data_IF_741806237146
#
_entry.id   IF_741806237146
#
_cell.length_a   1.000
_cell.length_b   1.000
_cell.length_c   1.000
_cell.angle_alpha   90.00
_cell.angle_beta   90.00
_cell.angle_gamma   90.00
#
_symmetry.space_group_name_H-M   'P 1'
#
loop_
_entity.id
_entity.type
_entity.pdbx_description
1 polymer ?
#
# COMPACT_ATOMS: atom_id res chain seq x y z
N UNK A 1 10.66 -5.25 16.39
CA UNK A 1 10.38 -5.03 15.06
C UNK A 1 8.62 -5.36 14.77
N UNK A 2 7.83 -5.09 13.77
CA UNK A 2 6.56 -5.56 13.56
C UNK A 2 6.88 -6.43 11.97
N UNK A 3 6.20 -7.11 11.63
CA UNK A 3 5.93 -7.80 10.66
C UNK A 3 4.71 -8.74 10.78
N UNK A 4 3.65 -8.24 9.11
CA UNK A 4 2.52 -8.54 8.75
C UNK A 4 2.13 -9.54 7.76
N UNK A 5 1.79 -11.42 8.39
CA UNK A 5 1.56 -11.80 7.21
C UNK A 5 0.10 -11.89 6.97
N UNK A 6 0.31 -12.12 5.51
CA UNK A 6 -1.68 -11.78 4.56
C UNK A 6 -1.76 -13.32 4.26
N UNK A 7 -2.74 -13.86 5.11
CA UNK A 7 -3.41 -15.14 4.43
C UNK A 7 -4.74 -15.48 4.05
N UNK A 8 -4.33 -16.25 2.84
CA UNK A 8 -6.19 -16.54 2.47
C UNK A 8 -7.02 -17.24 3.64
N UNK A 9 -8.01 -16.96 4.37
CA UNK A 9 -8.99 -17.76 4.86
C UNK A 9 -10.29 -18.27 4.10
N UNK A 10 -11.02 -19.53 5.08
CA UNK A 10 -12.11 -20.18 4.13
C UNK A 10 -12.88 -20.28 5.15
N UNK A 11 -13.99 -19.14 5.15
CA UNK A 11 -14.83 -19.18 6.27
C UNK A 11 -16.24 -19.93 5.86
N UNK A 12 -16.71 -20.94 6.85
CA UNK A 12 -17.84 -21.53 6.45
C UNK A 12 -19.25 -20.76 6.36
N UNK A 13 -20.55 -21.08 6.67
CA UNK A 13 -21.22 -20.19 6.55
C UNK A 13 -22.04 -19.19 7.42
N UNK A 14 -21.82 -19.48 8.57
CA UNK A 14 -22.04 -19.20 9.67
C UNK A 14 -21.01 -18.19 9.90
N UNK A 15 -20.08 -18.56 9.62
CA UNK A 15 -18.67 -17.74 10.43
C UNK A 15 -19.09 -16.51 9.31
N UNK A 16 -19.56 -16.59 8.18
CA UNK A 16 -19.62 -15.48 7.16
C UNK A 16 -20.38 -14.58 7.57
N UNK A 17 -21.53 -14.99 8.30
CA UNK A 17 -22.36 -14.00 9.00
C UNK A 17 -21.82 -13.61 9.84
N UNK A 18 -21.55 -14.17 10.75
CA UNK A 18 -20.38 -13.48 11.66
C UNK A 18 -19.54 -12.09 11.24
N UNK A 19 -18.44 -12.72 10.78
CA UNK A 19 -17.70 -11.50 10.22
C UNK A 19 -18.32 -10.60 9.27
N UNK A 20 -19.70 -10.67 8.53
CA UNK A 20 -20.72 -9.60 8.04
C UNK A 20 -20.86 -8.92 9.24
N UNK A 21 -21.72 -9.43 10.22
CA UNK A 21 -22.13 -8.76 11.09
C UNK A 21 -21.52 -7.73 12.00
N UNK A 22 -20.01 -8.64 11.75
CA UNK A 22 -18.74 -7.44 12.58
C UNK A 22 -18.70 -6.54 11.93
N UNK A 23 -18.45 -6.97 10.75
CA UNK A 23 -18.02 -5.48 9.51
C UNK A 23 -18.92 -4.73 9.98
N UNK A 24 -20.22 -4.69 9.71
CA UNK A 24 -21.37 -3.94 9.88
C UNK A 24 -21.22 -2.71 11.56
N UNK A 25 -21.12 -3.73 12.17
CA UNK A 25 -20.94 -3.24 14.01
C UNK A 25 -19.92 -2.16 14.18
N UNK A 26 -18.15 -2.64 13.45
CA UNK A 26 -17.48 -1.87 13.42
C UNK A 26 -17.79 -0.16 12.92
N UNK A 27 -18.20 -0.76 11.74
CA UNK A 27 -18.68 0.77 10.77
C UNK A 27 -19.47 1.33 11.63
N UNK A 28 -20.80 0.91 11.88
CA UNK A 28 -21.72 1.22 12.85
C UNK A 28 -21.25 2.16 14.40
N UNK A 29 -20.65 1.47 14.85
CA UNK A 29 -19.62 2.54 16.05
C UNK A 29 -18.61 3.39 15.97
N UNK A 30 -17.77 3.21 14.81
CA UNK A 30 -17.31 4.27 14.58
C UNK A 30 -17.99 5.29 14.00
N UNK A 31 -18.82 5.37 13.29
CA UNK A 31 -20.32 6.41 12.57
C UNK A 31 -20.74 7.28 13.65
N UNK A 32 -21.40 6.10 14.45
CA UNK A 32 -22.17 6.47 15.85
C UNK A 32 -21.27 7.59 16.68
N UNK A 33 -19.83 7.02 16.95
CA UNK A 33 -19.59 7.64 18.04
C UNK A 33 -18.75 9.05 17.28
N UNK A 34 -18.15 9.18 15.82
CA UNK A 34 -17.91 10.37 15.09
C UNK A 34 -19.53 10.97 15.03
N UNK A 35 -20.63 10.92 15.27
CA UNK A 35 -21.89 11.42 15.23
C UNK A 35 -21.94 12.30 16.44
N UNK A 36 -21.60 11.62 17.78
CA UNK A 36 -22.17 12.09 18.80
C UNK A 36 -21.09 13.04 19.62
N UNK A 37 -19.49 13.25 18.95
CA UNK A 37 -18.51 13.69 19.32
C UNK A 37 -18.71 15.05 18.67
N UNK A 38 -19.42 15.05 17.43
CA UNK A 38 -19.56 16.39 16.56
C UNK A 38 -20.93 16.92 17.51
N UNK A 39 -22.23 16.36 17.63
CA UNK A 39 -23.29 16.60 18.21
C UNK A 39 -22.84 17.41 19.54
N UNK A 40 -22.29 16.56 20.42
CA UNK A 40 -21.54 17.17 21.47
C UNK A 40 -21.09 18.44 21.56
N UNK A 41 -20.00 18.57 20.69
CA UNK A 41 -18.65 19.56 20.35
C UNK A 41 -19.54 20.76 19.89
N UNK A 42 -20.53 20.71 19.15
CA UNK A 42 -21.65 21.78 18.87
C UNK A 42 -22.33 22.25 19.69
N UNK A 43 -22.81 22.01 20.57
CA UNK A 43 -23.46 22.45 21.89
C UNK A 43 -22.90 23.10 22.88
N UNK A 44 -21.97 22.19 23.59
CA UNK A 44 -20.55 22.00 24.66
C UNK A 44 -19.49 22.98 24.37
N UNK A 45 -19.19 22.82 22.85
CA UNK A 45 -17.18 23.33 22.83
C UNK A 45 -16.35 22.22 23.21
N UNK A 46 -16.93 21.38 24.11
CA UNK A 46 -16.04 20.24 24.78
C UNK A 46 -16.04 19.04 23.65
N UNK A 47 -14.88 18.27 24.47
CA UNK A 47 -14.26 16.92 23.63
C UNK A 47 -15.55 15.81 24.79
N UNK A 48 -15.71 15.00 23.61
CA UNK A 48 -16.62 13.85 24.14
C UNK A 48 -15.72 12.99 24.48
N UNK A 49 -15.40 11.77 25.80
CA UNK A 49 -15.18 10.61 25.63
C UNK A 49 -15.91 9.85 25.80
N UNK A 50 -15.98 8.96 24.62
CA UNK A 50 -17.46 7.81 24.45
C UNK A 50 -15.87 6.50 24.35
N UNK A 51 -16.70 5.65 24.75
CA UNK A 51 -16.07 3.58 24.76
C UNK A 51 -17.56 2.98 24.00
N UNK A 52 -17.06 1.60 23.06
CA UNK A 52 -17.96 1.19 22.11
C UNK A 52 -18.91 0.35 23.57
N UNK A 53 -18.29 0.09 24.53
CA UNK A 53 -18.82 -0.25 25.56
C UNK A 53 -20.54 0.20 26.55
N UNK A 54 -20.32 1.68 26.04
CA UNK A 54 -21.49 2.71 26.93
C UNK A 54 -22.70 2.54 25.59
N UNK A 55 -22.23 2.31 24.44
CA UNK A 55 -23.49 1.62 23.71
C UNK A 55 -24.18 0.44 23.21
N UNK A 56 -23.19 -0.51 24.13
CA UNK A 56 -23.71 -2.23 24.08
C UNK A 56 -25.17 -2.29 24.92
N UNK A 57 -25.56 -1.11 25.87
CA UNK A 57 -27.14 -0.97 26.41
C UNK A 57 -28.12 -0.66 25.74
N UNK A 58 -27.65 0.11 24.79
CA UNK A 58 -28.98 1.16 23.36
C UNK A 58 -28.95 -0.26 22.33
N UNK A 59 -27.55 -0.52 21.48
CA UNK A 59 -27.68 -1.43 20.76
C UNK A 59 -27.30 -2.96 20.82
N UNK A 60 -27.80 -3.87 22.10
CA UNK A 60 -27.95 -5.03 21.82
C UNK A 60 -27.14 -5.97 20.76
N UNK A 61 -27.30 -5.72 19.89
CA UNK A 61 -26.62 -6.52 18.57
C UNK A 61 -24.97 -5.97 19.06
N UNK A 62 -24.61 -4.95 19.20
CA UNK A 62 -23.12 -5.22 19.64
C UNK A 62 -22.09 -6.27 20.45
N UNK A 63 -23.45 -6.75 21.71
CA UNK A 63 -22.76 -7.28 21.80
C UNK A 63 -22.60 -9.14 21.52
N UNK A 64 -22.95 -9.08 20.21
CA UNK A 64 -22.85 -10.79 19.45
C UNK A 64 -21.60 -10.31 18.97
N UNK A 65 -20.77 -9.34 18.74
CA UNK A 65 -19.65 -9.58 17.88
C UNK A 65 -18.43 -9.07 19.26
N UNK A 66 -17.17 -9.50 18.29
CA UNK A 66 -15.75 -9.33 19.35
C UNK A 66 -15.81 -7.44 19.78
N UNK A 67 -15.39 -7.70 21.08
CA UNK A 67 -15.36 -6.00 21.53
C UNK A 67 -14.30 -5.26 21.22
N UNK A 68 -13.33 -6.31 21.02
CA UNK A 68 -12.09 -5.82 20.28
C UNK A 68 -11.92 -5.48 18.86
N UNK A 69 -12.64 -5.90 18.43
CA UNK A 69 -13.00 -5.39 16.97
C UNK A 69 -13.75 -3.53 17.15
N UNK A 70 -14.68 -4.06 18.15
CA UNK A 70 -15.22 -2.63 18.40
C UNK A 70 -14.26 -1.33 19.29
N UNK A 71 -13.57 -1.55 19.99
CA UNK A 71 -12.18 -1.20 20.65
C UNK A 71 -11.28 -0.63 19.49
N UNK A 72 -11.29 -1.36 18.32
CA UNK A 72 -10.39 -1.28 17.70
C UNK A 72 -11.19 0.01 16.55
N UNK A 73 -12.49 -0.04 16.27
CA UNK A 73 -13.39 1.03 15.44
C UNK A 73 -12.97 2.58 16.96
N UNK A 74 -13.04 2.67 17.76
CA UNK A 74 -12.85 3.61 18.49
C UNK A 74 -11.54 4.48 18.36
N UNK A 75 -10.62 3.43 18.54
CA UNK A 75 -8.69 3.78 18.04
C UNK A 75 -8.72 4.08 16.69
N UNK A 76 -9.72 3.73 15.90
CA UNK A 76 -9.19 4.09 13.86
C UNK A 76 -9.85 5.72 14.01
N UNK A 77 -10.92 6.13 14.84
CA UNK A 77 -11.41 7.24 14.93
C UNK A 77 -10.63 8.35 15.37
N UNK A 78 -10.30 7.89 16.82
CA UNK A 78 -9.28 8.89 17.02
C UNK A 78 -7.66 9.16 16.44
N UNK A 79 -7.24 8.10 16.25
CA UNK A 79 -5.88 8.38 15.12
C UNK A 79 -6.41 9.08 14.04
N UNK A 80 -8.06 8.89 13.57
CA UNK A 80 -8.60 10.49 12.29
C UNK A 80 -8.56 11.29 12.89
N UNK A 81 -8.80 11.44 14.00
CA UNK A 81 -8.93 13.06 14.73
C UNK A 81 -7.10 13.79 14.69
N UNK A 82 -6.62 12.92 15.42
CA UNK A 82 -4.83 12.72 15.78
C UNK A 82 -4.20 13.44 14.32
N UNK A 83 -4.80 12.58 13.78
CA UNK A 83 -4.18 12.95 11.84
C UNK A 83 -4.68 14.55 11.33
N UNK A 84 -6.00 14.65 11.62
CA UNK A 84 -6.17 16.02 11.11
C UNK A 84 -5.78 17.16 12.23
N UNK A 85 -5.76 17.39 13.25
CA UNK A 85 -5.07 18.02 14.07
C UNK A 85 -3.85 18.06 13.84
N UNK A 86 -2.97 16.78 13.70
CA UNK A 86 -1.70 17.37 12.81
C UNK A 86 -0.97 17.74 11.58
N UNK A 87 -2.31 17.73 10.78
CA UNK A 87 -2.11 17.81 9.55
C UNK A 87 -3.16 17.93 8.90
N UNK A 88 -3.75 19.25 8.86
CA UNK A 88 -5.58 19.56 8.25
C UNK A 88 -5.51 19.24 6.90
N UNK A 89 -4.56 19.71 5.88
CA UNK A 89 -4.56 18.98 4.54
C UNK A 89 -5.15 17.41 4.63
N UNK A 90 -4.82 16.42 5.30
CA UNK A 90 -5.70 14.96 5.68
C UNK A 90 -7.58 15.32 5.48
N UNK A 91 -8.14 16.42 5.75
CA UNK A 91 -9.53 16.67 6.08
C UNK A 91 -10.12 15.70 7.76
N UNK A 92 -11.40 16.33 7.80
CA UNK A 92 -11.69 16.27 8.80
C UNK A 92 -12.52 14.65 8.85
N UNK A 93 -12.23 13.96 9.83
CA UNK A 93 -12.83 12.50 9.91
C UNK A 93 -14.06 12.18 9.16
N UNK A 94 -14.01 11.09 8.54
CA UNK A 94 -15.46 10.85 7.36
C UNK A 94 -16.11 9.82 7.80
N UNK A 95 -17.78 9.71 7.81
CA UNK A 95 -18.68 8.92 7.90
C UNK A 95 -18.59 7.54 7.14
N UNK A 96 -18.10 6.39 7.53
CA UNK A 96 -18.07 5.42 6.53
C UNK A 96 -18.96 4.31 5.91
N UNK A 97 -19.18 4.48 4.53
CA UNK A 97 -20.17 3.76 4.04
C UNK A 97 -20.30 2.68 4.12
N UNK A 98 -21.48 1.90 3.82
CA UNK A 98 -21.67 0.25 3.37
C UNK A 98 -20.73 0.33 2.38
N UNK A 99 -21.08 0.32 1.41
CA UNK A 99 -20.51 0.72 -0.53
C UNK A 99 -19.49 1.21 -0.64
N UNK A 100 -18.97 2.53 -0.09
CA UNK A 100 -17.55 3.00 -0.61
C UNK A 100 -16.35 2.48 0.16
N UNK A 101 -16.77 2.38 1.53
CA UNK A 101 -15.58 1.39 2.68
C UNK A 101 -15.35 0.00 2.38
N UNK A 102 -14.20 -0.25 2.79
CA UNK A 102 -13.69 -1.70 2.57
C UNK A 102 -14.43 -2.55 3.78
N UNK A 103 -14.76 -3.22 3.61
CA UNK A 103 -15.41 -4.38 4.34
C UNK A 103 -14.09 -5.37 5.42
N UNK A 104 -13.88 -4.70 6.85
CA UNK A 104 -12.43 -5.19 7.33
C UNK A 104 -12.82 -4.89 9.12
N UNK A 105 -12.00 -5.39 9.87
CA UNK A 105 -12.40 -5.47 11.10
C UNK A 105 -10.69 -5.80 11.88
N UNK A 106 -10.19 -5.26 13.06
CA UNK A 106 -9.05 -5.49 13.33
C UNK A 106 -9.46 -6.44 14.88
N UNK A 107 -8.99 -6.66 15.40
CA UNK A 107 -8.65 -7.33 16.86
C UNK A 107 -7.46 -7.57 17.12
N UNK A 108 -7.61 -7.37 18.55
CA UNK A 108 -6.16 -7.51 19.17
C UNK A 108 -5.78 -9.32 19.69
N UNK A 109 -4.58 -9.32 20.16
CA UNK A 109 -4.42 -10.57 20.73
C UNK A 109 -4.16 -10.30 21.95
N UNK A 110 -5.12 -11.36 23.24
CA UNK A 110 -5.47 -10.43 24.43
C UNK A 110 -5.76 -12.05 25.08
N UNK A 111 -4.50 -12.65 26.18
CA UNK A 111 -4.69 -13.75 26.88
C UNK A 111 -4.46 -14.91 25.89
N UNK A 112 -4.05 -14.74 24.19
CA UNK A 112 -4.06 -16.09 23.61
C UNK A 112 -5.57 -16.26 22.88
N UNK A 113 -6.69 -15.35 22.75
CA UNK A 113 -8.00 -15.44 22.37
C UNK A 113 -7.44 -15.41 20.54
N UNK A 114 -6.24 -15.18 20.10
CA UNK A 114 -6.01 -15.43 18.79
C UNK A 114 -4.99 -16.40 18.75
N UNK A 115 -5.27 -17.74 18.15
CA UNK A 115 -4.42 -18.44 17.64
C UNK A 115 -4.34 -19.16 16.25
N UNK A 116 -3.15 -19.26 15.88
CA UNK A 116 -2.65 -20.14 14.04
C UNK A 116 -2.39 -21.29 14.79
N UNK A 117 -2.84 -22.19 14.54
CA UNK A 117 -2.45 -24.27 14.82
C UNK A 117 -3.69 -24.63 13.58
N UNK A 118 -2.88 -26.14 13.65
CA UNK A 118 -3.17 -26.80 12.47
C UNK A 118 -4.18 -26.81 10.99
N UNK A 119 -3.11 -25.52 10.82
CA UNK A 119 -4.15 -24.86 9.40
C UNK A 119 -6.07 -24.27 9.30
N UNK A 120 -5.45 -23.75 10.68
CA UNK A 120 -6.70 -22.88 11.03
C UNK A 120 -6.57 -21.56 12.26
N UNK A 121 -7.34 -20.46 11.90
CA UNK A 121 -7.20 -19.46 12.75
C UNK A 121 -8.21 -19.41 13.42
N UNK A 122 -7.84 -19.72 14.32
CA UNK A 122 -9.27 -19.21 15.98
C UNK A 122 -9.38 -17.75 16.13
N UNK A 123 -10.50 -16.81 15.89
CA UNK A 123 -11.11 -16.00 16.24
C UNK A 123 -12.09 -15.81 17.32
N UNK A 124 -11.96 -14.84 17.84
CA UNK A 124 -12.85 -14.47 19.33
C UNK A 124 -14.69 -14.88 18.48
N UNK A 125 -15.46 -14.97 18.77
CA UNK A 125 -16.77 -14.94 18.23
C UNK A 125 -17.25 -15.88 17.16
N UNK A 126 -16.13 -16.12 16.13
CA UNK A 126 -15.92 -16.92 14.86
C UNK A 126 -15.68 -18.77 15.43
N UNK A 127 -14.86 -18.68 16.40
CA UNK A 127 -14.35 -19.94 16.29
C UNK A 127 -12.95 -20.16 15.19
N UNK A 128 -12.59 -21.87 14.98
CA UNK A 128 -11.39 -21.85 13.81
C UNK A 128 -11.98 -21.72 13.06
N UNK A 129 -11.26 -20.93 11.71
CA UNK A 129 -11.56 -20.88 10.74
C UNK A 129 -10.69 -21.22 9.49
N UNK A 130 -10.50 -21.99 8.33
CA UNK A 130 -9.53 -22.83 7.70
C UNK A 130 -9.00 -21.42 7.12
N UNK A 131 -7.26 -22.02 7.24
CA UNK A 131 -6.30 -20.76 6.51
C UNK A 131 -5.42 -21.81 5.59
N UNK A 132 -5.11 -20.74 4.50
CA UNK A 132 -3.74 -21.13 3.82
C UNK A 132 -2.53 -20.84 4.01
N UNK A 133 -1.98 -21.11 5.27
CA UNK A 133 -0.95 -20.84 5.58
C UNK A 133 0.35 -21.08 4.42
N UNK A 134 0.90 -20.22 3.41
CA UNK A 134 2.05 -20.70 2.65
C UNK A 134 3.45 -19.93 2.82
N UNK A 135 3.59 -19.29 4.30
CA UNK A 135 4.40 -19.11 4.85
C UNK A 135 5.11 -19.48 6.30
N UNK A 136 6.35 -20.04 6.53
CA UNK A 136 6.24 -20.19 7.91
C UNK A 136 6.36 -19.25 8.73
N UNK A 137 5.95 -18.98 10.21
CA UNK A 137 5.99 -17.75 10.80
C UNK A 137 7.68 -18.32 12.11
N UNK A 138 8.36 -17.47 12.41
CA UNK A 138 9.33 -18.15 13.48
C UNK A 138 8.51 -18.25 14.51
N UNK A 139 9.19 -18.94 15.51
CA UNK A 139 8.33 -19.35 16.87
C UNK A 139 8.47 -18.41 17.43
N UNK A 140 9.71 -17.22 17.81
CA UNK A 140 10.14 -16.10 18.41
C UNK A 140 9.16 -15.00 17.70
N UNK A 141 7.90 -15.01 17.31
CA UNK A 141 7.34 -14.26 16.65
C UNK A 141 5.76 -13.90 17.81
N UNK A 142 5.77 -12.92 18.49
CA UNK A 142 4.40 -12.87 18.69
C UNK A 142 3.64 -12.14 18.53
N UNK A 143 2.01 -12.80 18.42
CA UNK A 143 1.01 -12.58 17.78
C UNK A 143 0.60 -11.34 18.21
N UNK A 144 0.23 -10.21 17.55
CA UNK A 144 -0.41 -9.17 18.51
C UNK A 144 -1.59 -8.80 17.69
N UNK A 145 -1.94 -8.87 16.38
CA UNK A 145 -3.43 -8.79 15.97
C UNK A 145 -3.70 -9.42 15.02
N UNK A 146 -4.86 -9.55 14.29
CA UNK A 146 -5.35 -10.08 13.06
C UNK A 146 -6.16 -8.92 12.59
N UNK A 147 -6.23 -8.84 11.28
CA UNK A 147 -7.11 -8.06 10.55
C UNK A 147 -7.98 -8.47 9.40
N UNK A 148 -9.30 -9.25 9.77
CA UNK A 148 -10.00 -9.68 8.45
C UNK A 148 -10.75 -8.56 7.73
N UNK A 149 -10.51 -9.09 6.43
CA UNK A 149 -11.16 -8.39 5.19
C UNK A 149 -11.32 -9.61 4.29
N UNK A 150 -12.84 -8.60 4.01
CA UNK A 150 -13.74 -9.28 2.31
C UNK A 150 -13.46 -8.22 1.17
N UNK A 151 -12.83 -8.65 -0.11
CA UNK A 151 -12.38 -8.45 -1.18
C UNK A 151 -13.66 -7.93 -2.12
N UNK A 152 -14.22 -7.40 -2.93
CA UNK A 152 -15.52 -7.42 -3.96
C UNK A 152 -15.69 -8.43 -4.71
N UNK A 153 -14.76 -9.64 -4.69
CA UNK A 153 -14.79 -10.22 -5.47
C UNK A 153 -15.33 -12.23 -4.45
N UNK A 154 -15.60 -11.45 -3.00
CA UNK A 154 -16.04 -12.11 -2.14
C UNK A 154 -15.21 -13.23 -1.46
N UNK A 155 -14.13 -12.82 -1.55
CA UNK A 155 -12.87 -13.42 -0.84
C UNK A 155 -12.44 -12.96 0.33
N UNK A 156 -12.33 -14.03 1.05
CA UNK A 156 -11.60 -13.58 2.42
C UNK A 156 -9.83 -13.60 2.65
N UNK A 157 -9.47 -12.84 3.77
CA UNK A 157 -7.73 -12.79 4.07
C UNK A 157 -7.93 -12.42 5.51
N UNK A 158 -6.94 -12.77 6.20
CA UNK A 158 -6.94 -12.28 7.33
C UNK A 158 -4.96 -11.72 6.83
N UNK A 159 -4.49 -11.00 7.81
CA UNK A 159 -3.33 -10.45 7.87
C UNK A 159 -2.89 -9.76 9.23
N UNK A 160 -2.57 -11.07 9.87
CA UNK A 160 -2.09 -11.29 11.29
C UNK A 160 -0.37 -10.36 11.55
N UNK A 161 -0.62 -9.31 12.46
CA UNK A 161 0.67 -8.60 12.90
C UNK A 161 1.37 -9.47 13.65
N UNK A 162 2.49 -9.13 13.17
CA UNK A 162 3.63 -10.20 14.83
C UNK A 162 4.37 -9.32 14.87
N UNK A 163 4.98 -9.06 16.41
CA UNK A 163 5.82 -8.66 17.09
C UNK A 163 7.24 -9.35 17.03
N UNK A 164 8.70 -9.19 17.02
CA UNK A 164 9.44 -9.74 16.78
C UNK A 164 10.91 -8.86 17.69
N UNK A 165 12.39 -9.41 18.18
CA UNK A 165 13.07 -8.66 18.27
C UNK A 165 14.17 -9.25 17.24
N UNK A 166 14.86 -8.17 16.65
CA UNK A 166 15.97 -8.17 15.36
C UNK A 166 17.18 -7.34 15.37
N UNK A 167 18.16 -7.71 15.90
CA UNK A 167 18.88 -6.67 15.49
C UNK A 167 19.55 -6.64 14.11
N UNK A 168 19.52 -5.79 13.11
CA UNK A 168 19.87 -5.30 12.04
C UNK A 168 20.80 -4.53 11.75
N UNK A 169 22.27 -5.16 11.84
CA UNK A 169 23.20 -4.81 11.47
C UNK A 169 23.15 -4.00 10.22
N UNK A 170 23.90 -2.70 9.82
CA UNK A 170 23.90 -1.89 8.72
C UNK A 170 25.10 -2.85 7.76
N UNK A 171 24.42 -2.96 6.40
CA UNK A 171 25.64 -3.76 5.50
C UNK A 171 26.26 -3.05 4.86
N UNK A 172 27.43 -3.28 5.12
CA UNK A 172 28.65 -2.50 3.95
C UNK A 172 28.30 -1.87 2.44
N UNK A 173 28.52 -0.94 2.13
CA UNK A 173 27.68 -0.33 0.63
C UNK A 173 29.05 -0.70 0.01
N UNK A 174 29.31 -2.31 -1.06
CA UNK A 174 29.84 -1.93 -1.79
C UNK A 174 29.57 -2.40 -3.69
N UNK A 175 27.75 -2.45 -3.60
CA UNK A 175 26.99 -2.23 -5.22
C UNK A 175 26.32 -1.14 -4.77
N UNK A 176 26.26 0.11 -5.41
CA UNK A 176 24.88 0.70 -5.55
C UNK A 176 24.28 1.20 -7.00
N UNK A 177 23.12 1.07 -7.17
CA UNK A 177 22.22 1.45 -9.00
C UNK A 177 21.39 2.54 -8.27
N UNK A 178 21.39 3.64 -9.58
CA UNK A 178 20.02 4.40 -9.39
C UNK A 178 18.74 3.87 -10.33
N UNK A 179 17.39 4.39 -9.90
CA UNK A 179 16.30 3.95 -11.11
C UNK A 179 16.17 4.90 -10.95
N UNK A 180 15.83 5.75 -12.57
CA UNK A 180 15.07 7.12 -12.99
C UNK A 180 13.55 6.23 -12.95
N UNK A 181 12.37 6.85 -12.84
CA UNK A 181 11.40 6.75 -13.07
C UNK A 181 10.74 6.43 -14.54
N UNK A 182 10.20 5.32 -14.77
CA UNK A 182 9.87 5.18 -16.13
C UNK A 182 8.23 4.85 -16.39
N UNK A 183 7.52 5.82 -16.75
CA UNK A 183 6.22 5.50 -16.88
C UNK A 183 5.86 4.28 -18.28
N UNK A 184 6.69 3.88 -18.89
CA UNK A 184 6.46 2.70 -19.98
C UNK A 184 7.19 1.79 -19.10
N UNK A 185 8.24 1.48 -18.44
CA UNK A 185 9.06 0.34 -17.76
C UNK A 185 8.82 0.30 -16.22
N UNK A 186 8.69 1.16 -15.59
CA UNK A 186 8.63 0.83 -14.83
C UNK A 186 9.57 2.10 -13.69
N UNK A 187 10.82 1.65 -14.11
CA UNK A 187 11.92 2.23 -13.97
C UNK A 187 13.15 2.33 -15.30
N UNK A 188 14.05 3.24 -15.52
CA UNK A 188 15.70 2.81 -16.10
C UNK A 188 16.80 2.79 -14.82
N UNK A 189 17.51 2.03 -14.74
CA UNK A 189 18.78 1.99 -14.03
C UNK A 189 19.37 2.63 -14.48
N UNK A 190 20.56 2.48 -13.70
CA UNK A 190 22.01 2.75 -13.97
C UNK A 190 22.95 2.37 -14.88
N UNK A 191 22.86 1.37 -15.15
CA UNK A 191 23.01 0.03 -15.94
C UNK A 191 22.51 -0.05 -17.04
N UNK A 192 21.88 0.69 -17.44
CA UNK A 192 20.53 0.25 -18.59
C UNK A 192 19.75 -0.25 -18.73
N UNK A 193 19.27 -1.34 -17.25
CA UNK A 193 18.44 -2.32 -17.51
C UNK A 193 16.98 -1.48 -17.22
N UNK A 194 16.01 -1.98 -17.94
CA UNK A 194 14.65 -2.23 -17.92
C UNK A 194 14.00 -3.35 -17.36
N UNK A 195 13.02 -3.54 -16.49
CA UNK A 195 12.01 -4.25 -15.89
C UNK A 195 10.94 -5.02 -16.65
N UNK A 196 10.76 -4.45 -18.03
CA UNK A 196 10.14 -5.03 -18.78
C UNK A 196 8.51 -5.46 -18.40
N UNK A 197 7.78 -4.19 -17.83
CA UNK A 197 6.93 -3.93 -17.27
C UNK A 197 5.46 -4.44 -18.29
N UNK A 198 4.63 -5.48 -17.55
CA UNK A 198 3.90 -5.92 -19.07
C UNK A 198 2.42 -5.28 -19.24
N UNK A 199 2.18 -3.80 -18.32
CA UNK A 199 1.24 -3.14 -18.25
C UNK A 199 -0.03 -3.88 -18.07
N UNK A 200 -0.08 -4.44 -16.76
CA UNK A 200 -1.29 -5.24 -16.75
C UNK A 200 -2.63 -4.99 -16.72
N UNK A 201 -2.74 -3.57 -16.43
CA UNK A 201 -4.17 -2.91 -16.22
C UNK A 201 -4.28 -2.67 -18.03
N UNK A 202 -3.77 -1.91 -18.83
CA UNK A 202 -3.96 -1.40 -20.00
C UNK A 202 -4.09 -2.81 -21.11
N UNK A 203 -3.47 -3.49 -21.06
CA UNK A 203 -3.77 -5.03 -21.07
C UNK A 203 -5.16 -5.56 -21.28
N UNK A 204 -5.84 -5.28 -20.22
CA UNK A 204 -7.16 -5.36 -20.03
C UNK A 204 -8.20 -4.49 -19.70
N UNK A 205 -7.68 -3.25 -20.31
CA UNK A 205 -8.39 -1.96 -20.09
C UNK A 205 -10.18 -1.99 -21.16
N UNK A 206 -9.61 -2.65 -22.15
CA UNK A 206 -10.81 -2.86 -23.56
C UNK A 206 -11.88 -3.84 -23.35
N UNK A 207 -11.66 -4.96 -22.16
CA UNK A 207 -12.12 -5.81 -21.51
C UNK A 207 -12.87 -5.26 -20.53
N UNK A 208 -12.31 -4.57 -19.64
CA UNK A 208 -13.07 -3.66 -18.34
C UNK A 208 -13.75 -2.26 -18.96
N UNK A 209 -13.62 -2.15 -19.84
CA UNK A 209 -14.54 -0.93 -20.37
C UNK A 209 -15.96 -1.89 -21.06
N UNK A 210 -15.53 -3.03 -21.60
CA UNK A 210 -16.52 -3.76 -22.34
C UNK A 210 -17.70 -4.21 -21.30
N UNK A 211 -17.11 -4.93 -19.94
CA UNK A 211 -17.31 -5.23 -19.36
C UNK A 211 -18.78 -4.21 -18.30
N UNK A 212 -17.71 -2.71 -18.27
CA UNK A 212 -18.26 -1.81 -17.36
C UNK A 212 -19.96 -1.11 -18.74
N UNK A 213 -19.50 -1.03 -19.76
CA UNK A 213 -21.32 -0.47 -20.44
C UNK A 213 -21.82 -1.73 -20.14
N UNK A 214 -21.89 -2.85 -20.48
CA UNK A 214 -22.55 -3.89 -20.19
C UNK A 214 -23.17 -3.29 -18.72
N UNK A 215 -22.75 -3.38 -17.66
CA UNK A 215 -22.88 -3.19 -16.46
C UNK A 215 -24.58 -2.28 -16.50
N UNK A 216 -23.73 -0.68 -16.67
CA UNK A 216 -23.94 0.42 -16.97
C UNK A 216 -25.84 0.36 -17.73
N UNK A 217 -26.20 -0.91 -18.81
CA UNK A 217 -27.55 -1.17 -19.37
C UNK A 217 -28.35 -2.14 -18.47
N UNK A 218 -27.83 -2.61 -17.27
CA UNK A 218 -28.50 -3.50 -16.41
C UNK A 218 -28.93 -2.67 -15.38
N UNK A 219 -30.53 -3.65 -15.11
CA UNK A 219 -31.43 -3.10 -14.19
C UNK A 219 -30.49 -3.55 -12.76
N UNK A 220 -30.31 -1.53 -12.05
CA UNK A 220 -29.21 -1.61 -10.66
C UNK A 220 -30.02 -2.84 -9.90
N UNK A 221 -29.32 -3.36 -8.94
CA UNK A 221 -29.38 -4.14 -7.88
C UNK A 221 -30.27 -5.57 -8.38
N UNK A 222 -30.52 -6.01 -9.45
CA UNK A 222 -31.00 -7.33 -10.11
C UNK A 222 -29.59 -8.19 -9.73
N UNK A 223 -30.37 -9.14 -10.24
CA UNK A 223 -29.42 -10.43 -10.59
C UNK A 223 -28.28 -10.39 -11.39
N UNK A 224 -28.34 -10.34 -12.62
CA UNK A 224 -27.66 -9.92 -14.20
C UNK A 224 -26.71 -9.12 -13.46
N UNK A 225 -27.18 -7.98 -12.91
CA UNK A 225 -25.93 -6.57 -12.34
C UNK A 225 -25.06 -6.89 -11.36
N UNK A 226 -25.79 -7.87 -10.08
CA UNK A 226 -24.81 -8.11 -9.21
C UNK A 226 -23.58 -9.50 -9.74
N UNK A 227 -24.31 -10.23 -10.57
CA UNK A 227 -23.09 -11.56 -11.31
C UNK A 227 -22.24 -10.72 -12.02
N UNK A 228 -22.82 -9.47 -13.03
CA UNK A 228 -21.50 -8.62 -14.06
C UNK A 228 -20.98 -8.19 -12.82
N UNK A 229 -21.29 -7.17 -11.81
CA UNK A 229 -20.67 -6.48 -10.65
C UNK A 229 -19.40 -7.38 -10.18
N UNK A 230 -19.71 -8.72 -10.10
CA UNK A 230 -19.00 -9.82 -9.34
C UNK A 230 -17.72 -9.87 -10.19
N UNK A 231 -18.26 -10.48 -11.51
CA UNK A 231 -17.22 -10.72 -12.96
C UNK A 231 -15.93 -9.48 -13.06
N UNK A 232 -16.71 -8.32 -12.83
CA UNK A 232 -16.06 -7.06 -12.77
C UNK A 232 -14.91 -6.79 -11.71
N UNK A 233 -15.14 -7.29 -10.53
CA UNK A 233 -14.40 -7.27 -9.36
C UNK A 233 -13.14 -8.52 -9.47
N UNK A 234 -13.82 -9.40 -9.76
CA UNK A 234 -12.73 -10.80 -9.88
C UNK A 234 -11.31 -10.06 -11.24
N UNK A 235 -12.21 -9.62 -12.27
CA UNK A 235 -10.83 -9.00 -12.86
C UNK A 235 -10.19 -7.98 -12.43
N UNK A 236 -10.66 -6.90 -12.01
CA UNK A 236 -9.95 -6.17 -10.85
C UNK A 236 -9.03 -6.99 -10.04
N UNK A 237 -9.18 -7.71 -9.49
CA UNK A 237 -8.74 -8.43 -8.20
C UNK A 237 -7.26 -9.28 -9.18
N UNK A 238 -7.32 -9.67 -9.86
CA UNK A 238 -6.55 -10.68 -11.15
C UNK A 238 -5.50 -9.77 -11.36
N UNK A 239 -6.04 -8.64 -12.05
CA UNK A 239 -5.35 -7.19 -12.70
C UNK A 239 -4.06 -6.93 -11.06
N UNK A 240 -4.84 -6.48 -10.04
CA UNK A 240 -4.09 -5.97 -8.77
C UNK A 240 -3.27 -7.35 -7.99
N UNK A 241 -3.15 -8.41 -8.82
CA UNK A 241 -2.71 -9.46 -8.01
C UNK A 241 -1.11 -9.57 -9.28
N UNK A 242 -1.78 -9.66 -10.05
CA UNK A 242 -0.58 -9.75 -11.56
C UNK A 242 0.91 -8.73 -11.16
N UNK A 243 0.04 -7.35 -10.95
CA UNK A 243 0.98 -6.33 -10.78
C UNK A 243 1.56 -6.61 -9.44
N UNK A 244 1.01 -6.93 -8.58
CA UNK A 244 1.45 -7.29 -7.00
C UNK A 244 3.08 -7.93 -7.12
N UNK A 245 2.79 -9.39 -7.55
CA UNK A 245 3.25 -10.45 -7.68
C UNK A 245 4.67 -9.88 -8.59
N UNK A 246 4.67 -8.77 -9.83
CA UNK A 246 5.65 -8.51 -10.67
C UNK A 246 6.64 -7.73 -9.57
N UNK A 247 5.93 -6.71 -8.97
CA UNK A 247 6.47 -5.17 -8.11
C UNK A 247 7.20 -6.50 -7.02
N UNK A 248 6.97 -7.29 -6.78
CA UNK A 248 7.35 -8.26 -5.46
C UNK A 248 8.53 -9.11 -5.79
N UNK A 249 8.74 -9.00 -7.32
CA UNK A 249 9.73 -10.36 -7.74
C UNK A 249 11.05 -8.99 -7.93
N UNK A 250 10.45 -8.07 -8.73
CA UNK A 250 11.62 -7.05 -8.94
C UNK A 250 11.99 -6.13 -7.82
N UNK A 251 11.41 -5.74 -7.65
CA UNK A 251 11.62 -5.45 -5.86
C UNK A 251 13.05 -6.61 -4.91
N UNK A 252 12.51 -7.91 -4.97
CA UNK A 252 13.40 -8.50 -4.54
C UNK A 252 14.58 -8.67 -5.50
N UNK A 253 14.53 -8.24 -6.96
CA UNK A 253 15.75 -8.91 -7.60
C UNK A 253 16.84 -7.93 -7.42
N UNK A 254 16.66 -6.18 -7.27
CA UNK A 254 17.04 -5.21 -6.77
C UNK A 254 17.46 -5.28 -5.15
N UNK A 255 17.00 -5.18 -4.59
CA UNK A 255 17.38 -5.71 -3.14
C UNK A 255 18.43 -6.70 -2.84
N UNK A 256 18.06 -7.49 -3.62
CA UNK A 256 19.65 -9.08 -3.72
C UNK A 256 20.89 -8.24 -3.91
N UNK A 257 20.48 -7.77 -5.47
CA UNK A 257 21.52 -7.46 -6.28
C UNK A 257 22.66 -5.99 -5.47
N UNK A 258 22.14 -5.06 -5.19
CA UNK A 258 22.49 -3.95 -4.73
C UNK A 258 22.47 -3.73 -3.44
N UNK A 259 23.50 -3.00 -2.38
CA UNK A 259 23.19 -2.43 -1.09
C UNK A 259 22.75 -1.29 -0.65
N UNK A 260 22.93 0.27 -1.94
CA UNK A 260 22.33 1.17 -1.79
C UNK A 260 21.53 1.11 -3.15
N UNK A 261 20.14 1.90 -2.85
CA UNK A 261 19.44 2.01 -4.33
C UNK A 261 19.50 3.37 -3.98
N UNK A 262 19.75 4.63 -4.70
CA UNK A 262 19.21 5.81 -4.74
C UNK A 262 17.68 5.58 -6.11
N UNK A 263 16.86 6.86 -5.46
CA UNK A 263 15.59 7.35 -6.07
C UNK A 263 15.31 8.10 -6.30
N UNK A 264 14.65 8.88 -7.07
CA UNK A 264 13.81 10.26 -6.64
C UNK A 264 12.86 10.69 -5.86
N UNK A 265 12.60 11.75 -5.38
CA UNK A 265 11.30 12.77 -4.70
C UNK A 265 10.23 12.93 -5.49
N UNK A 266 9.62 11.70 -6.07
CA UNK A 266 8.61 12.08 -7.14
C UNK A 266 7.07 12.03 -6.50
N UNK A 267 6.91 13.65 -6.56
CA UNK A 267 5.64 13.41 -6.16
C UNK A 267 4.34 12.90 -7.30
N UNK A 268 3.46 11.35 -6.94
CA UNK A 268 3.24 10.98 -7.99
C UNK A 268 1.56 11.55 -8.10
N UNK A 269 1.10 12.24 -6.97
CA UNK A 269 -0.51 12.95 -7.06
C UNK A 269 0.03 13.58 -7.61
N UNK A 270 0.49 14.81 -7.64
CA UNK A 270 0.87 15.58 -8.25
C UNK A 270 1.16 15.22 -10.25
N UNK A 271 1.69 14.71 -10.38
CA UNK A 271 1.94 13.66 -12.01
C UNK A 271 0.96 13.16 -12.64
N UNK A 272 -0.20 12.48 -11.57
CA UNK A 272 -1.37 11.97 -11.98
C UNK A 272 -2.44 13.16 -12.38
N UNK A 273 -2.42 14.14 -11.50
CA UNK A 273 -3.33 15.66 -11.74
C UNK A 273 -2.98 16.31 -12.99
N UNK A 274 -1.68 16.70 -13.09
CA UNK A 274 -1.14 17.84 -13.90
C UNK A 274 -1.06 17.36 -15.37
N UNK A 275 -0.89 16.20 -15.85
CA UNK A 275 0.15 15.94 -17.03
C UNK A 275 -1.17 14.59 -17.58
N UNK A 276 -2.67 14.74 -16.86
CA UNK A 276 -3.02 13.18 -17.02
C UNK A 276 -2.89 11.88 -17.41
N UNK A 277 -1.77 11.60 -16.77
CA UNK A 277 -0.82 10.54 -16.52
C UNK A 277 -1.39 9.49 -15.59
N UNK A 278 -2.89 9.51 -15.00
CA UNK A 278 -3.26 9.18 -14.06
C UNK A 278 -3.67 7.94 -14.23
N UNK A 279 -3.70 6.75 -15.81
CA UNK A 279 -3.76 5.99 -15.68
C UNK A 279 -2.60 5.43 -15.75
N UNK A 280 -1.33 5.88 -16.35
CA UNK A 280 0.06 5.19 -16.26
C UNK A 280 0.60 4.74 -15.10
N UNK A 281 0.45 5.57 -14.46
CA UNK A 281 1.15 6.11 -12.46
C UNK A 281 0.39 5.32 -12.02
N UNK A 282 -1.02 5.05 -12.19
CA UNK A 282 -1.38 3.97 -11.71
C UNK A 282 -1.33 2.88 -11.95
N UNK A 283 -1.44 2.46 -13.56
CA UNK A 283 -0.40 1.11 -14.48
C UNK A 283 0.54 0.52 -13.22
N UNK A 284 1.79 1.39 -13.67
CA UNK A 284 2.90 1.60 -13.17
C UNK A 284 2.85 0.86 -11.62
N UNK A 285 2.37 2.11 -11.01
CA UNK A 285 2.58 1.63 -8.91
C UNK A 285 3.66 2.01 -8.74
N UNK A 286 4.40 2.89 -9.22
CA UNK A 286 5.69 3.40 -8.63
C UNK A 286 6.17 3.56 -7.05
N UNK A 287 5.00 4.25 -6.39
CA UNK A 287 4.92 4.21 -4.93
C UNK A 287 4.97 3.28 -3.98
N UNK A 288 3.97 2.05 -4.79
CA UNK A 288 4.19 0.33 -4.22
C UNK A 288 5.54 -0.15 -4.37
N UNK A 289 5.96 0.06 -5.54
CA UNK A 289 6.85 -0.29 -5.61
C UNK A 289 8.26 0.53 -4.96
N UNK A 290 8.14 1.33 -4.47
CA UNK A 290 9.00 2.23 -3.62
C UNK A 290 9.00 1.80 -2.54
N UNK A 291 7.60 1.10 -1.77
CA UNK A 291 7.39 0.90 -0.65
C UNK A 291 8.34 -0.51 -0.32
N UNK A 292 7.80 -1.45 -1.22
CA UNK A 292 8.41 -3.09 -1.61
C UNK A 292 9.41 -2.93 -1.42
N UNK A 293 10.45 -1.98 -1.97
CA UNK A 293 11.90 -2.36 -2.34
C UNK A 293 12.67 -1.68 -0.54
N UNK A 294 12.03 -0.67 -0.39
CA UNK A 294 12.83 -0.20 0.99
C UNK A 294 12.72 -0.79 1.84
N UNK A 295 11.24 -1.78 2.38
CA UNK A 295 11.40 -2.28 3.83
C UNK A 295 12.23 -3.59 3.26
N UNK A 296 12.26 -4.06 2.06
CA UNK A 296 13.17 -5.34 2.15
C UNK A 296 14.81 -5.11 2.00
N UNK A 297 15.16 -3.58 1.09
CA UNK A 297 16.82 -2.99 1.67
C UNK A 297 16.59 -3.01 3.62
N UNK A 298 15.68 -2.68 4.44
CA UNK A 298 15.63 -2.27 5.52
C UNK A 298 15.69 -3.38 6.38
N UNK A 299 14.90 -4.66 6.07
CA UNK A 299 15.10 -5.96 6.49
C UNK A 299 16.33 -7.03 6.15
N UNK A 300 17.47 -6.15 5.30
CA UNK A 300 18.40 -6.55 5.14
C UNK A 300 19.77 -5.69 5.51
N UNK A 301 19.76 -4.53 6.43
CA UNK A 301 20.32 -3.90 6.44
C UNK A 301 21.39 -3.28 5.73
N UNK A 302 19.74 -2.91 4.62
CA UNK A 302 20.81 -2.14 3.14
C UNK A 302 20.20 -1.12 2.87
N UNK A 303 20.39 -0.09 2.19
CA UNK A 303 20.51 1.67 2.31
C UNK A 303 19.25 1.50 1.04
N UNK A 304 18.17 2.52 1.39
CA UNK A 304 17.38 3.37 -0.18
C UNK A 304 17.68 4.82 0.29
N UNK A 305 18.46 5.42 -0.46
CA UNK A 305 18.84 6.95 -0.18
C UNK A 305 17.53 7.63 -1.33
N UNK A 306 16.83 8.56 -1.25
CA UNK A 306 15.91 9.35 -2.01
C UNK A 306 16.67 11.02 -2.27
N UNK A 307 16.90 10.87 -3.37
CA UNK A 307 17.53 12.23 -3.96
C UNK A 307 16.79 13.31 -3.79
N UNK A 308 17.43 14.63 -3.79
CA UNK A 308 16.48 15.57 -3.66
C UNK A 308 15.46 16.26 -4.98
N UNK A 309 14.32 16.85 -4.59
CA UNK A 309 13.29 17.20 -5.92
C UNK A 309 13.42 17.99 -6.80
N UNK A 310 15.04 18.82 -6.67
CA UNK A 310 15.24 19.93 -7.44
C UNK A 310 16.86 19.53 -8.07
N UNK A 311 17.42 18.16 -7.36
CA UNK A 311 18.63 17.75 -8.61
C UNK A 311 18.01 17.67 -9.84
N UNK A 312 19.30 18.14 -11.02
CA UNK A 312 18.79 18.29 -11.66
C UNK A 312 19.34 16.29 -12.78
N UNK A 313 18.56 15.58 -12.15
CA UNK A 313 19.49 14.26 -12.56
C UNK A 313 19.40 13.98 -14.35
N UNK A 314 18.56 14.56 -14.97
CA UNK A 314 18.25 14.68 -16.54
C UNK A 314 19.07 15.40 -16.97
N UNK A 315 19.39 16.45 -16.88
CA UNK A 315 19.83 17.60 -17.02
C UNK A 315 21.52 17.50 -16.84
N UNK A 316 21.69 16.94 -15.78
CA UNK A 316 23.46 16.98 -15.59
C UNK A 316 24.01 15.96 -16.47
N UNK A 317 25.25 15.90 -16.97
CA UNK A 317 26.19 15.44 -17.57
C UNK A 317 26.66 14.43 -16.57
N UNK A 318 26.53 12.83 -16.96
CA UNK A 318 27.11 11.73 -15.60
C UNK A 318 28.27 11.19 -16.12
N UNK A 319 29.21 12.16 -16.64
CA UNK A 319 30.54 11.80 -17.29
C UNK A 319 31.05 12.14 -15.80
N UNK A 320 32.37 11.45 -15.76
CA UNK A 320 33.21 11.68 -14.44
C UNK A 320 33.86 12.94 -14.99
N UNK A 321 33.75 13.67 -14.11
CA UNK A 321 34.65 15.23 -14.24
C UNK A 321 34.06 16.49 -14.94
N UNK A 322 32.94 15.93 -15.59
CA UNK A 322 32.12 17.09 -16.93
C UNK A 322 31.47 17.96 -15.99
N UNK A 323 30.27 17.33 -14.94
CA UNK A 323 29.31 18.02 -14.45
C UNK A 323 28.74 19.43 -15.34
N UNK A 324 28.71 19.78 -16.57
CA UNK A 324 28.22 20.31 -17.35
C UNK A 324 26.22 20.07 -16.98
N UNK A 325 25.82 20.86 -16.83
CA UNK A 325 24.45 21.00 -16.94
C UNK A 325 23.70 21.66 -18.15
N UNK A 326 23.02 20.54 -19.22
CA UNK A 326 22.12 21.35 -20.31
C UNK A 326 20.82 21.84 -19.55
N UNK A 327 20.71 22.67 -19.37
CA UNK A 327 19.19 23.67 -19.30
C UNK A 327 18.14 24.14 -20.20
N UNK A 328 18.54 24.01 -21.49
CA UNK A 328 17.97 23.79 -22.39
C UNK A 328 17.07 22.31 -22.70
N UNK A 329 17.70 21.40 -22.26
CA UNK A 329 16.97 20.14 -22.45
C UNK A 329 15.52 19.77 -22.47
N UNK A 330 14.93 19.66 -23.54
CA UNK A 330 13.55 19.56 -23.45
C UNK A 330 12.98 17.68 -22.83
N UNK A 331 12.08 17.53 -22.40
CA UNK A 331 11.64 16.93 -22.08
C UNK A 331 11.29 15.80 -23.11
N UNK A 332 11.16 15.78 -24.42
CA UNK A 332 10.64 15.12 -25.44
C UNK A 332 12.32 14.50 -25.84
N UNK A 333 13.37 15.30 -25.76
CA UNK A 333 14.52 14.70 -26.10
C UNK A 333 14.63 13.31 -25.43
N UNK A 334 15.31 12.04 -25.93
CA UNK A 334 16.09 10.76 -25.56
C UNK A 334 17.36 11.09 -25.40
N UNK A 335 17.85 11.46 -26.40
CA UNK A 335 19.31 11.06 -26.49
C UNK A 335 19.67 12.74 -26.49
N UNK A 336 20.86 13.04 -26.26
CA UNK A 336 21.64 14.53 -26.24
C UNK A 336 23.31 14.21 -26.24
N UNK A 337 23.89 15.14 -26.56
CA UNK A 337 25.63 15.34 -27.08
C UNK A 337 25.80 16.33 -25.78
N UNK A 338 26.99 16.26 -24.96
CA UNK A 338 27.18 16.86 -23.88
C UNK A 338 28.46 18.47 -24.83
N UNK A 339 27.88 19.15 -24.69
CA UNK A 339 28.71 20.22 -25.39
C UNK A 339 29.79 20.45 -24.84
N UNK A 340 30.46 20.01 -23.60
CA UNK A 340 31.13 20.15 -23.03
C UNK A 340 31.93 19.09 -22.75
N UNK A 341 31.95 17.80 -22.88
CA UNK A 341 32.74 16.46 -23.15
C UNK A 341 32.44 15.61 -24.41
N UNK A 342 31.53 16.22 -25.18
CA UNK A 342 31.24 15.98 -26.29
C UNK A 342 30.96 14.16 -25.88
N UNK A 343 30.33 13.38 -25.11
CA UNK A 343 29.54 12.31 -24.72
C UNK A 343 28.26 12.16 -25.11
N UNK A 344 27.80 11.54 -26.06
CA UNK A 344 26.36 10.90 -26.25
C UNK A 344 25.67 10.18 -25.08
N UNK A 345 24.54 11.14 -24.95
CA UNK A 345 23.73 10.12 -23.22
C UNK A 345 22.48 9.64 -23.90
N UNK A 346 22.31 8.50 -23.30
CA UNK A 346 20.95 8.55 -23.32
C UNK A 346 20.29 8.91 -22.21
N UNK A 347 19.00 10.15 -21.95
CA UNK A 347 18.82 10.39 -21.20
C UNK A 347 18.32 10.06 -20.15
N UNK A 348 17.29 8.94 -20.11
CA UNK A 348 16.58 8.10 -18.82
C UNK A 348 18.06 7.50 -18.17
N UNK A 349 19.09 6.77 -19.37
CA UNK A 349 20.33 6.31 -18.23
C UNK A 349 21.25 7.39 -17.88
N UNK A 350 20.94 8.28 -18.30
CA UNK A 350 22.16 9.47 -17.81
C UNK A 350 21.26 9.99 -16.49
N UNK A 351 20.02 10.43 -16.75
CA UNK A 351 19.49 10.55 -15.49
C UNK A 351 19.60 9.31 -13.62
N UNK A 352 19.66 8.17 -14.48
CA UNK A 352 19.64 6.88 -13.07
C UNK A 352 21.26 6.97 -12.64
N UNK A 353 22.27 7.66 -13.40
CA UNK A 353 23.52 7.35 -13.16
C UNK A 353 24.04 8.52 -12.13
N UNK A 354 23.21 9.76 -12.56
CA UNK A 354 23.03 10.73 -11.77
C UNK A 354 22.40 10.52 -10.58
N UNK A 355 21.53 10.15 -10.38
CA UNK A 355 20.82 9.17 -8.78
C UNK A 355 21.71 8.62 -8.26
N UNK A 356 22.17 7.54 -8.93
CA UNK A 356 23.24 6.08 -8.32
C UNK A 356 24.40 7.73 -7.45
N UNK A 357 24.83 7.95 -8.47
CA UNK A 357 26.42 9.40 -8.01
C UNK A 357 25.77 9.94 -6.64
N UNK A 358 24.43 10.68 -7.04
CA UNK A 358 23.72 11.84 -5.77
C UNK A 358 23.60 11.38 -4.77
N UNK A 359 23.01 9.69 -4.61
CA UNK A 359 22.85 8.88 -3.56
C UNK A 359 24.04 7.93 -2.83
N UNK A 360 25.35 7.42 -3.30
CA UNK A 360 26.54 7.63 -2.91
C UNK A 360 27.37 8.80 -1.94
N UNK A 361 26.98 9.77 -3.02
CA UNK A 361 27.69 11.00 -2.01
C UNK A 361 26.89 11.26 -0.67
N UNK A 362 25.44 11.46 -0.92
CA UNK A 362 24.33 11.89 0.23
C UNK A 362 24.83 10.57 1.64
N UNK A 363 25.14 9.17 0.70
CA UNK A 363 25.61 8.30 2.10
C UNK A 363 27.10 8.46 2.63
N UNK A 364 27.84 8.80 2.30
CA UNK A 364 28.77 9.45 2.85
C UNK A 364 28.97 10.24 3.35
N UNK A 365 28.11 11.41 3.24
CA UNK A 365 27.99 12.62 4.47
C UNK A 365 27.23 12.10 5.46
N UNK A 366 26.65 11.30 5.67
CA UNK A 366 25.51 10.36 6.31
C UNK A 366 26.27 9.62 7.65
N UNK A 367 27.79 9.00 7.24
CA UNK A 367 28.35 7.90 7.43
C UNK A 367 29.35 8.89 8.20
#
# INVERSE_FOLDING_TARGET
MNKAYKFRIYPNAEQRVMFTKTFGCVRFIYNKMLGDKIAHYNETKEKLNTTPAQYKSEYEFLKEVDSLALANAQMNLQRAYANFFKQPAVGFPKYKSKHKNRKRYTTNNVNGNIELSDGCLRLPKVGAVKIKQHRQIPENYALKSATISQTPSGKYYVSILYEYEQIIEPAEVNSAVGLDFSMAELYVSSEGNEPNYPRYYRRKLDKLRRMSRALSKMLKHGSNWRRQKHRIAILHEKIASQRRDFLHKESRKIANSYDLVGVEDLDMRAMSQSLNFGKSVADNAWGMFRTLLRYKLEDAGKHMITIGKWFPSSKKCSTPGCGYINDDLDLSVREWICPDCGVLHDRDVNAAVNIRNEAVRMMTVMA
#
